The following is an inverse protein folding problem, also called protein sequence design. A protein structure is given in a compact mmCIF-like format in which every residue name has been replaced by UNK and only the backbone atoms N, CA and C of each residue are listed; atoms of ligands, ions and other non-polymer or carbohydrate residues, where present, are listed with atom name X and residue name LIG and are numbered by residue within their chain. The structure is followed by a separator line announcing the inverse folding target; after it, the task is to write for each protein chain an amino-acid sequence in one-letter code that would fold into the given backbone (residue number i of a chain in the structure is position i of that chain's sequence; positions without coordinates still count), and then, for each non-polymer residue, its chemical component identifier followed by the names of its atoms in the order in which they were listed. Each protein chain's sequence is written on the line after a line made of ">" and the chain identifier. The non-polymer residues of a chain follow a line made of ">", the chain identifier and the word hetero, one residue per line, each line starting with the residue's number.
data_IF_399688158589
#
_entry.id   IF_399688158589
#
_cell.length_a   1.000
_cell.length_b   1.000
_cell.length_c   1.000
_cell.angle_alpha   90.00
_cell.angle_beta   90.00
_cell.angle_gamma   90.00
#
_symmetry.space_group_name_H-M   'P 1'
#
loop_
_entity.id
_entity.type
_entity.pdbx_description
1 polymer ?
#
# COMPACT_ATOMS: atom_id res chain seq x y z
N UNK A 1 -2.72 -12.03 9.10
CA UNK A 1 -1.76 -12.34 8.23
C UNK A 1 -1.34 -13.72 8.48
N UNK A 2 -1.05 -14.67 6.75
CA UNK A 2 -1.00 -15.76 6.91
C UNK A 2 0.71 -15.77 6.85
N UNK A 3 1.08 -17.03 6.73
CA UNK A 3 2.61 -17.32 6.65
C UNK A 3 2.66 -16.93 5.43
N UNK A 4 4.02 -16.77 4.80
CA UNK A 4 4.21 -16.22 3.58
C UNK A 4 3.98 -14.74 3.09
N UNK A 5 3.22 -14.20 3.78
CA UNK A 5 1.93 -13.16 3.54
C UNK A 5 2.81 -12.27 2.80
N UNK A 6 2.27 -10.88 2.31
CA UNK A 6 3.01 -9.82 1.48
C UNK A 6 2.61 -8.71 1.76
N UNK A 7 3.50 -7.37 2.76
CA UNK A 7 2.62 -6.45 2.69
C UNK A 7 3.03 -5.76 2.04
N UNK A 8 2.00 -4.11 1.37
CA UNK A 8 2.44 -3.35 0.53
C UNK A 8 2.34 -2.11 1.53
N UNK A 9 3.38 -1.48 1.54
CA UNK A 9 2.65 -0.12 2.68
C UNK A 9 2.88 1.02 1.27
N UNK A 10 1.86 1.96 1.16
CA UNK A 10 1.05 2.81 0.51
C UNK A 10 1.44 3.95 1.14
N UNK A 11 1.89 4.22 2.62
CA UNK A 11 1.88 5.47 3.38
C UNK A 11 1.18 5.02 4.58
N UNK A 12 1.31 6.24 5.05
CA UNK A 12 1.30 6.73 6.75
C UNK A 12 0.48 7.37 7.08
N UNK A 13 -0.75 7.52 7.13
CA UNK A 13 -1.60 8.29 6.93
C UNK A 13 -1.68 8.94 8.48
N UNK A 14 -2.06 8.01 9.02
CA UNK A 14 -2.46 8.25 10.82
C UNK A 14 -0.76 8.79 11.54
N UNK A 15 0.20 9.06 10.77
CA UNK A 15 0.98 9.83 10.85
C UNK A 15 1.51 10.96 10.35
N UNK A 16 0.61 11.47 9.26
CA UNK A 16 0.82 12.73 8.71
C UNK A 16 0.57 14.12 9.56
N UNK A 17 -0.46 14.28 10.75
CA UNK A 17 -0.75 15.08 12.17
C UNK A 17 -0.16 14.85 12.84
N UNK A 18 0.52 13.76 13.72
CA UNK A 18 1.21 13.53 14.58
C UNK A 18 2.57 14.51 14.79
N UNK A 19 2.75 14.95 16.09
CA UNK A 19 3.27 15.98 16.40
C UNK A 19 4.79 15.12 17.02
N UNK A 20 5.28 15.31 16.43
CA UNK A 20 7.25 14.61 17.33
C UNK A 20 6.85 13.51 18.65
N UNK A 21 6.24 14.57 19.75
CA UNK A 21 5.94 14.70 21.01
C UNK A 21 5.50 13.12 21.17
N UNK A 22 4.21 12.75 20.28
CA UNK A 22 3.07 11.64 20.23
C UNK A 22 3.68 10.84 19.17
N UNK A 23 5.10 10.81 18.11
CA UNK A 23 5.09 9.56 17.26
C UNK A 23 5.14 8.52 18.17
N UNK A 24 4.60 7.21 17.04
CA UNK A 24 4.09 6.24 17.68
C UNK A 24 5.77 5.47 17.90
N UNK A 25 6.10 5.27 19.27
CA UNK A 25 7.62 4.43 19.58
C UNK A 25 7.00 2.97 20.07
N UNK A 26 6.01 2.77 19.62
CA UNK A 26 5.79 1.03 20.13
C UNK A 26 6.51 -0.26 19.28
N UNK A 27 6.21 -1.25 19.99
CA UNK A 27 7.07 -2.27 18.98
C UNK A 27 6.50 -2.34 17.68
N UNK A 28 7.78 -2.30 16.59
CA UNK A 28 7.54 -2.91 15.63
C UNK A 28 7.26 -4.35 15.37
N UNK A 29 5.96 -4.94 14.19
CA UNK A 29 5.69 -6.28 14.15
C UNK A 29 6.74 -7.40 14.12
N UNK A 30 8.14 -7.35 14.16
CA UNK A 30 8.83 -7.38 13.95
C UNK A 30 8.98 -9.20 14.60
N UNK A 31 8.48 -9.76 15.42
CA UNK A 31 7.69 -11.52 15.96
C UNK A 31 7.18 -11.67 14.62
N UNK A 32 5.62 -11.11 14.35
CA UNK A 32 4.82 -11.45 13.66
C UNK A 32 5.80 -11.36 11.70
N UNK A 33 6.48 -10.41 11.67
CA UNK A 33 7.08 -10.59 10.39
C UNK A 33 8.26 -11.87 10.34
N UNK A 34 8.97 -12.33 11.64
CA UNK A 34 9.82 -13.53 11.48
C UNK A 34 8.98 -14.41 11.81
N UNK A 35 8.35 -14.74 12.20
CA UNK A 35 7.08 -16.24 12.68
C UNK A 35 6.47 -16.88 11.67
N UNK A 36 6.03 -15.73 10.75
CA UNK A 36 5.36 -15.51 9.22
C UNK A 36 6.31 -15.61 8.21
N UNK A 37 7.48 -15.30 8.33
CA UNK A 37 7.82 -15.10 6.87
C UNK A 37 7.55 -14.29 6.29
N UNK A 38 6.99 -13.09 6.65
CA UNK A 38 6.21 -11.34 5.70
C UNK A 38 7.45 -11.39 5.27
N UNK A 39 6.74 -11.22 3.78
CA UNK A 39 7.47 -9.70 2.89
C UNK A 39 6.84 -8.52 2.87
N UNK A 40 7.50 -7.26 3.44
CA UNK A 40 7.42 -6.30 3.69
C UNK A 40 8.02 -5.12 2.31
N UNK A 41 7.33 -4.27 2.02
CA UNK A 41 7.77 -3.62 0.74
C UNK A 41 7.12 -2.25 0.59
N UNK A 42 7.59 -1.22 0.69
CA UNK A 42 7.00 0.14 -0.16
C UNK A 42 7.09 0.21 -1.26
N UNK A 43 5.70 0.75 -1.63
CA UNK A 43 5.34 1.19 -2.87
C UNK A 43 5.42 2.93 -3.00
N UNK A 44 6.15 3.47 -3.98
CA UNK A 44 6.46 5.17 -4.14
C UNK A 44 5.65 5.20 -5.72
N UNK A 45 4.85 5.84 -6.16
CA UNK A 45 4.14 5.47 -7.44
C UNK A 45 5.64 5.97 -8.28
N UNK A 46 5.98 7.41 -7.51
CA UNK A 46 6.96 7.45 -9.02
C UNK A 46 8.17 6.42 -9.10
N UNK A 47 8.50 5.41 -8.62
CA UNK A 47 9.31 4.52 -8.68
C UNK A 47 9.06 3.76 -10.04
N UNK A 48 7.91 3.48 -10.52
CA UNK A 48 7.18 2.76 -11.18
C UNK A 48 6.63 3.80 -12.59
N UNK A 49 6.95 4.55 -12.73
CA UNK A 49 6.57 5.85 -13.47
C UNK A 49 6.78 5.10 -15.41
N UNK A 50 7.72 4.02 -15.52
CA UNK A 50 8.11 3.10 -16.63
C UNK A 50 6.83 2.76 -16.98
N UNK A 51 5.60 2.17 -16.14
CA UNK A 51 4.63 1.00 -16.12
C UNK A 51 3.30 1.89 -15.99
N UNK A 52 3.67 2.86 -16.14
CA UNK A 52 2.18 3.82 -15.38
C UNK A 52 0.96 3.91 -16.55
N UNK A 53 1.60 4.11 -18.29
CA UNK A 53 0.71 3.98 -19.60
C UNK A 53 -0.49 2.93 -19.22
N UNK A 54 0.69 1.64 -19.34
CA UNK A 54 -0.14 0.13 -19.16
C UNK A 54 -0.80 -0.20 -17.88
N UNK A 55 -0.52 0.65 -16.69
CA UNK A 55 -1.49 0.74 -15.55
C UNK A 55 -2.71 1.22 -15.66
N UNK A 56 -2.52 2.45 -16.24
CA UNK A 56 -3.62 3.44 -17.19
C UNK A 56 -4.60 2.73 -17.99
N UNK A 57 -3.97 1.97 -19.06
CA UNK A 57 -4.75 1.81 -20.33
C UNK A 57 -5.91 0.51 -19.51
N UNK A 58 -5.10 -0.42 -18.50
CA UNK A 58 -6.12 -1.43 -18.37
C UNK A 58 -7.41 -1.30 -17.08
N UNK A 59 -6.75 -0.16 -16.54
CA UNK A 59 -7.99 0.52 -15.63
C UNK A 59 -9.39 1.63 -16.24
N UNK A 60 -8.48 1.97 -17.14
CA UNK A 60 -9.88 2.47 -17.71
C UNK A 60 -11.34 1.83 -18.92
N UNK A 61 -9.82 0.27 -19.42
CA UNK A 61 -10.31 -0.82 -19.52
C UNK A 61 -11.83 -1.37 -18.47
N UNK A 62 -11.59 -1.50 -17.08
CA UNK A 62 -12.06 -2.35 -16.14
C UNK A 62 -13.52 -1.10 -15.84
N UNK A 63 -13.25 -0.03 -15.91
CA UNK A 63 -14.24 1.34 -15.92
C UNK A 63 -15.11 1.04 -16.50
N UNK A 64 -14.56 0.97 -18.18
CA UNK A 64 -15.74 0.82 -19.21
C UNK A 64 -16.25 -0.56 -19.08
N UNK A 65 -15.83 -1.72 -18.58
CA UNK A 65 -16.39 -2.89 -18.37
C UNK A 65 -17.62 -2.99 -17.05
N UNK A 66 -17.98 -1.85 -16.41
CA UNK A 66 -18.70 -1.78 -15.15
C UNK A 66 -18.13 -2.99 -14.04
N UNK A 67 -17.05 -3.18 -13.98
CA UNK A 67 -16.72 -3.98 -12.62
C UNK A 67 -15.77 -2.91 -11.49
N UNK A 68 -15.88 -1.63 -11.74
CA UNK A 68 -15.37 -0.72 -10.75
C UNK A 68 -16.46 0.32 -10.54
N UNK A 69 -17.12 0.16 -9.04
CA UNK A 69 -17.57 1.33 -8.74
C UNK A 69 -17.34 2.83 -8.47
N UNK A 70 -17.68 3.09 -9.41
CA UNK A 70 -16.82 5.10 -9.10
C UNK A 70 -18.22 5.75 -8.44
N UNK A 71 -17.72 5.48 -7.41
CA UNK A 71 -18.05 6.64 -6.10
C UNK A 71 -17.07 7.76 -6.11
N UNK A 72 -17.54 8.28 -6.61
CA UNK A 72 -17.53 10.01 -6.50
C UNK A 72 -16.38 10.45 -7.96
N UNK A 73 -17.22 11.75 -8.74
CA UNK A 73 -16.55 12.78 -8.80
C UNK A 73 -17.75 13.87 -7.94
#
# INVERSE_FOLDING_TARGET
>A
MNSHGRVCVCGCISEYNVREENTLKGPYPFKSILHKELSIFGFIVMTYMDQADKGRKQLLEWIKNVNIKKDFF
#
